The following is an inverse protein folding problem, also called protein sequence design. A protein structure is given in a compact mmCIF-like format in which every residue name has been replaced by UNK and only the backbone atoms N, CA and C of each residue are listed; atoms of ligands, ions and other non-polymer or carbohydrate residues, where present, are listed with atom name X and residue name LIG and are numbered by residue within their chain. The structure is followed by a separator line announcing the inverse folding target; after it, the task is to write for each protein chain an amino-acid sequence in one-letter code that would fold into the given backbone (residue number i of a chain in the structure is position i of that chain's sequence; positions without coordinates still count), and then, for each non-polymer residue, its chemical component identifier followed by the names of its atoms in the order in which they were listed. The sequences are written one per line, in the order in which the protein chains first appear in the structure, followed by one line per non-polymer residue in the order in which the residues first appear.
data_IF_148787544557
#
_entry.id   IF_148787544557
#
_cell.length_a   1.000
_cell.length_b   1.000
_cell.length_c   1.000
_cell.angle_alpha   90.00
_cell.angle_beta   90.00
_cell.angle_gamma   90.00
#
_symmetry.space_group_name_H-M   'P 1'
#
loop_
_entity.id
_entity.type
_entity.pdbx_description
1 polymer ?
#
# COMPACT_ATOMS: atom_id res chain seq x y z
N UNK A 1 -1.52 7.11 -29.41
CA UNK A 1 -1.20 5.83 -29.68
C UNK A 1 -2.27 4.90 -28.83
N UNK A 2 -2.28 3.50 -29.40
CA UNK A 2 -3.41 2.65 -28.72
C UNK A 2 -2.74 2.18 -27.55
N UNK A 3 -3.13 2.58 -26.60
CA UNK A 3 -2.71 1.83 -25.01
C UNK A 3 -3.25 0.05 -25.52
N UNK A 4 -1.92 -0.52 -24.91
CA UNK A 4 -2.43 -2.18 -24.93
C UNK A 4 -3.60 -1.88 -24.52
N UNK A 5 -4.62 -2.49 -25.16
CA UNK A 5 -6.19 -2.76 -24.67
C UNK A 5 -6.21 -4.45 -24.44
N UNK A 6 -5.17 -5.55 -25.20
CA UNK A 6 -5.30 -6.96 -25.70
C UNK A 6 -4.52 -7.30 -25.27
N UNK A 7 -3.51 -7.06 -25.03
CA UNK A 7 -1.95 -8.05 -24.24
C UNK A 7 -1.73 -7.49 -23.00
N UNK A 8 -1.59 -8.65 -22.26
CA UNK A 8 -1.27 -8.31 -20.97
C UNK A 8 0.31 -7.50 -20.90
N UNK A 9 0.85 -7.12 -20.43
CA UNK A 9 2.51 -6.06 -20.09
C UNK A 9 3.05 -7.16 -19.02
N UNK A 10 2.94 -8.85 -19.44
CA UNK A 10 3.64 -9.65 -18.87
C UNK A 10 5.15 -9.00 -18.04
N UNK A 11 6.03 -7.98 -18.65
CA UNK A 11 6.73 -7.01 -17.78
C UNK A 11 6.86 -7.15 -16.46
N UNK A 12 5.06 -6.57 -16.32
CA UNK A 12 5.02 -5.86 -15.02
C UNK A 12 5.03 -6.60 -13.89
N UNK A 13 4.91 -7.87 -14.43
CA UNK A 13 5.29 -9.23 -12.83
C UNK A 13 6.80 -9.37 -12.18
N UNK A 14 7.74 -8.78 -13.40
CA UNK A 14 9.08 -8.35 -12.83
C UNK A 14 8.94 -7.74 -11.66
N UNK A 15 7.85 -6.87 -11.64
CA UNK A 15 8.25 -6.04 -10.29
C UNK A 15 7.97 -6.31 -9.21
N UNK A 16 7.50 -7.54 -9.10
CA UNK A 16 7.09 -8.66 -7.77
C UNK A 16 8.83 -8.80 -7.05
N UNK A 17 9.48 -9.91 -7.79
CA UNK A 17 10.48 -10.49 -7.58
C UNK A 17 11.87 -9.15 -7.26
N UNK A 18 11.18 -8.03 -8.30
CA UNK A 18 12.41 -7.09 -8.14
C UNK A 18 11.98 -6.51 -6.83
N UNK A 19 10.82 -6.33 -6.15
CA UNK A 19 10.66 -5.45 -4.75
C UNK A 19 10.83 -6.52 -3.81
N UNK A 20 10.88 -7.71 -3.55
CA UNK A 20 11.37 -9.09 -2.93
C UNK A 20 12.72 -9.13 -2.89
N UNK A 21 12.94 -9.40 -3.89
CA UNK A 21 14.72 -8.89 -3.75
C UNK A 21 15.50 -8.05 -3.31
N UNK A 22 14.96 -6.84 -3.81
CA UNK A 22 15.10 -5.47 -3.20
C UNK A 22 15.54 -4.98 -1.57
N UNK A 23 14.21 -5.52 -1.36
CA UNK A 23 13.98 -5.00 0.34
C UNK A 23 15.14 -5.82 1.05
N UNK A 24 15.17 -7.24 0.47
CA UNK A 24 16.33 -7.90 1.16
C UNK A 24 17.25 -7.30 0.94
N UNK A 25 18.06 -6.53 -0.08
CA UNK A 25 19.64 -6.15 -0.40
C UNK A 25 19.24 -5.04 -0.27
N UNK A 26 18.75 -4.34 -0.02
CA UNK A 26 18.60 -2.99 0.52
C UNK A 26 18.85 -2.66 1.91
N UNK A 27 17.75 -3.47 2.63
CA UNK A 27 17.94 -3.82 4.33
C UNK A 27 19.68 -4.81 4.58
N UNK A 28 19.93 -5.59 4.12
CA UNK A 28 21.20 -6.04 4.09
C UNK A 28 22.29 -4.48 4.16
N UNK A 29 22.22 -3.75 3.27
CA UNK A 29 23.19 -2.68 2.87
C UNK A 29 23.10 -1.44 4.55
N UNK A 30 21.53 -1.58 4.22
CA UNK A 30 21.51 -0.48 5.71
C UNK A 30 22.02 -1.12 6.70
N UNK A 31 21.50 -2.63 7.19
CA UNK A 31 22.32 -3.40 8.05
C UNK A 31 23.80 -3.17 8.55
N UNK A 32 24.73 -3.24 7.07
CA UNK A 32 25.96 -3.54 7.49
C UNK A 32 26.00 -1.67 7.65
N UNK A 33 25.78 -0.75 7.32
CA UNK A 33 25.90 0.93 7.38
C UNK A 33 25.70 0.73 8.69
N UNK A 34 24.45 0.33 9.35
CA UNK A 34 23.81 1.08 10.89
C UNK A 34 24.87 0.04 11.75
N UNK A 35 25.97 -0.81 11.53
CA UNK A 35 26.73 -1.92 12.38
C UNK A 35 27.82 -0.84 12.01
N UNK A 36 28.28 -0.54 11.03
CA UNK A 36 29.69 0.55 10.92
C UNK A 36 29.62 2.20 11.81
N UNK A 37 28.36 2.02 12.19
CA UNK A 37 27.86 3.39 12.95
C UNK A 37 27.34 2.91 14.30
N UNK A 38 28.22 1.88 14.83
CA UNK A 38 28.11 1.05 16.09
C UNK A 38 26.47 1.53 16.41
N UNK A 39 25.42 1.06 16.09
CA UNK A 39 24.06 1.04 16.10
C UNK A 39 23.86 -0.12 16.78
N UNK A 40 22.83 -0.27 18.27
CA UNK A 40 22.70 -1.39 18.45
C UNK A 40 21.62 -2.37 18.22
N UNK A 41 22.23 -3.70 18.51
CA UNK A 41 21.23 -4.72 17.49
C UNK A 41 20.49 -5.08 18.36
N UNK A 42 19.35 -4.07 18.43
CA UNK A 42 17.98 -4.05 18.71
C UNK A 42 16.96 -4.36 18.23
N UNK A 43 15.38 -4.57 18.44
CA UNK A 43 14.71 -4.31 17.91
C UNK A 43 13.78 -3.20 16.90
N UNK A 44 14.20 -1.87 17.46
CA UNK A 44 14.07 -0.55 16.82
C UNK A 44 15.49 -0.35 16.17
N UNK A 45 15.97 -0.62 15.78
CA UNK A 45 17.50 -0.83 14.91
C UNK A 45 16.89 -1.70 13.52
N UNK A 46 16.59 -3.04 14.35
CA UNK A 46 15.84 -3.84 12.94
C UNK A 46 14.70 -3.11 11.98
N UNK A 47 13.98 -2.83 13.06
CA UNK A 47 12.54 -2.44 12.60
C UNK A 47 12.81 -1.04 11.67
N UNK A 48 13.71 -0.34 11.92
CA UNK A 48 14.68 1.17 11.20
C UNK A 48 15.17 0.80 9.81
N UNK A 49 16.10 -0.33 9.81
CA UNK A 49 16.71 -0.64 8.89
C UNK A 49 16.07 -1.89 7.83
N UNK A 50 14.59 -2.22 8.48
CA UNK A 50 13.94 -2.82 7.85
C UNK A 50 12.74 -1.83 6.58
N UNK A 51 12.36 -1.03 7.36
CA UNK A 51 11.06 0.14 7.19
C UNK A 51 12.10 0.90 5.88
N UNK A 52 13.20 1.37 5.85
CA UNK A 52 14.60 1.55 5.07
C UNK A 52 14.66 0.92 3.76
N UNK A 53 15.37 -0.04 4.26
CA UNK A 53 15.02 -0.68 3.04
C UNK A 53 14.18 -1.23 2.14
N UNK A 54 13.18 -1.25 2.69
CA UNK A 54 11.42 -1.65 1.58
C UNK A 54 11.78 0.08 0.79
N UNK A 55 11.52 1.27 1.61
CA UNK A 55 11.46 2.32 0.91
C UNK A 55 12.73 2.35 0.07
N UNK A 56 13.56 1.87 -0.34
CA UNK A 56 14.43 1.92 -1.43
C UNK A 56 14.21 0.76 -2.16
N UNK A 57 13.38 -0.09 -1.92
CA UNK A 57 12.86 -1.18 -2.59
C UNK A 57 12.08 -0.52 -3.73
N UNK A 58 10.93 0.51 -2.94
CA UNK A 58 10.22 0.99 -3.65
C UNK A 58 10.10 1.56 -4.29
N UNK A 59 11.41 2.37 -4.44
CA UNK A 59 12.14 3.61 -5.30
C UNK A 59 12.28 2.77 -6.37
N UNK A 60 12.92 1.41 -6.18
CA UNK A 60 13.44 1.19 -7.58
C UNK A 60 12.41 0.35 -8.22
N UNK A 61 11.57 -0.04 -7.81
CA UNK A 61 10.54 -0.72 -8.52
C UNK A 61 9.56 0.51 -9.02
N UNK A 62 9.07 1.65 -8.61
CA UNK A 62 8.88 2.89 -9.23
C UNK A 62 9.41 3.30 -10.42
N UNK A 63 10.70 3.47 -10.13
CA UNK A 63 11.61 3.81 -11.12
C UNK A 63 11.87 2.52 -12.22
N UNK A 64 11.76 1.19 -12.16
CA UNK A 64 11.92 0.53 -13.18
C UNK A 64 10.24 0.10 -13.92
N UNK A 65 9.11 0.70 -12.91
CA UNK A 65 7.43 0.52 -13.39
C UNK A 65 7.72 1.93 -14.32
N UNK A 66 8.56 3.01 -14.07
CA UNK A 66 8.31 4.00 -14.74
C UNK A 66 9.44 3.60 -16.17
N UNK A 67 10.43 3.19 -16.44
CA UNK A 67 11.05 2.52 -17.55
C UNK A 67 10.42 2.00 -18.21
N UNK A 68 9.49 1.20 -17.75
CA UNK A 68 8.81 -0.41 -18.99
C UNK A 68 7.95 0.56 -19.45
N UNK A 69 7.46 1.50 -18.83
CA UNK A 69 6.01 2.12 -19.63
C UNK A 69 6.34 3.98 -20.01
N UNK A 70 7.71 4.13 -20.46
CA UNK A 70 8.18 5.78 -19.86
C UNK A 70 6.97 6.41 -21.40
N UNK A 71 6.93 5.83 -22.28
CA UNK A 71 6.19 6.35 -23.73
C UNK A 71 5.12 6.60 -22.97
N UNK A 72 4.14 5.87 -22.24
CA UNK A 72 3.18 5.93 -22.10
C UNK A 72 2.26 6.70 -20.60
N UNK A 73 3.64 6.74 -20.16
CA UNK A 73 3.53 8.06 -18.44
C UNK A 73 3.04 9.02 -18.73
N UNK A 74 3.24 9.80 -19.51
CA UNK A 74 2.46 10.98 -19.42
C UNK A 74 1.19 11.24 -19.62
N UNK A 75 0.77 10.56 -20.49
CA UNK A 75 -0.66 10.37 -20.84
C UNK A 75 -1.33 9.77 -19.45
N UNK A 76 -0.68 8.27 -19.09
CA UNK A 76 -1.50 8.12 -18.15
C UNK A 76 -1.27 8.64 -16.69
N UNK A 77 -0.19 9.71 -16.69
CA UNK A 77 -0.57 10.69 -15.49
C UNK A 77 -1.58 11.66 -15.76
N UNK A 78 -1.70 12.33 -17.01
CA UNK A 78 -2.86 13.41 -17.16
C UNK A 78 -4.20 12.76 -17.26
N UNK A 79 -4.09 11.96 -17.93
CA UNK A 79 -5.73 11.09 -18.02
C UNK A 79 -6.30 10.38 -16.29
N UNK A 80 -5.06 9.99 -15.63
CA UNK A 80 -5.01 9.63 -13.67
C UNK A 80 -5.72 11.25 -13.64
N UNK A 81 -4.99 11.69 -13.64
CA UNK A 81 -5.36 13.41 -12.88
C UNK A 81 -6.57 14.06 -13.47
N UNK A 82 -6.74 13.82 -14.85
CA UNK A 82 -8.20 14.30 -14.97
C UNK A 82 -9.53 13.84 -14.41
N UNK A 83 -9.39 12.25 -14.20
CA UNK A 83 -9.99 11.23 -14.01
C UNK A 83 -10.46 11.68 -12.42
N UNK A 84 -9.10 11.79 -11.45
CA UNK A 84 -9.21 12.48 -9.96
C UNK A 84 -9.88 13.70 -9.94
N UNK A 85 -9.50 14.61 -10.67
CA UNK A 85 -10.20 16.07 -10.58
C UNK A 85 -11.48 16.11 -10.77
N UNK A 86 -12.21 15.57 -11.81
CA UNK A 86 -13.13 15.77 -12.39
C UNK A 86 -14.25 14.46 -11.42
N UNK A 87 -13.87 13.36 -10.59
CA UNK A 87 -14.82 12.68 -10.15
C UNK A 87 -14.21 12.98 -8.43
N UNK A 88 -13.22 14.22 -7.81
CA UNK A 88 -13.22 14.08 -6.85
C UNK A 88 -14.19 13.53 -5.33
N UNK A 89 -15.29 14.69 -5.70
CA UNK A 89 -16.48 13.98 -5.12
C UNK A 89 -16.36 12.62 -4.46
N UNK A 90 -16.99 11.91 -5.26
CA UNK A 90 -17.41 11.15 -5.28
C UNK A 90 -15.57 9.83 -4.91
N UNK A 91 -14.98 10.20 -5.08
CA UNK A 91 -13.37 9.68 -4.25
C UNK A 91 -13.07 9.98 -2.82
N UNK A 92 -13.78 11.25 -2.62
CA UNK A 92 -13.67 11.65 -1.09
C UNK A 92 -15.04 11.14 -0.54
N UNK A 93 -16.16 11.20 -0.88
CA UNK A 93 -17.27 10.25 -0.07
C UNK A 93 -16.64 8.94 -0.13
N UNK A 94 -16.10 8.20 -1.07
CA UNK A 94 -15.78 6.60 -0.88
C UNK A 94 -14.83 6.26 0.40
N UNK A 95 -13.87 7.76 0.04
CA UNK A 95 -12.65 7.51 1.24
C UNK A 95 -13.58 7.78 2.83
N UNK A 96 -14.32 8.54 3.09
CA UNK A 96 -14.93 8.67 4.42
C UNK A 96 -15.77 7.11 4.96
N UNK A 97 -16.80 6.95 3.59
CA UNK A 97 -17.75 5.32 3.82
C UNK A 97 -16.60 4.92 4.32
N UNK A 98 -15.34 4.69 4.05
CA UNK A 98 -14.21 3.06 3.91
C UNK A 98 -13.69 3.60 6.21
N UNK A 99 -13.35 4.79 5.65
CA UNK A 99 -12.62 5.18 6.82
C UNK A 99 -13.99 4.76 8.21
N UNK A 100 -15.24 5.29 7.61
CA UNK A 100 -16.55 5.25 8.88
C UNK A 100 -16.71 3.73 9.17
N UNK A 101 -16.80 2.89 7.93
CA UNK A 101 -16.98 1.24 7.81
C UNK A 101 -15.79 0.78 8.94
N UNK A 102 -14.36 1.30 8.22
CA UNK A 102 -13.33 0.55 9.23
C UNK A 102 -13.21 0.94 10.64
N UNK A 103 -13.54 2.08 11.19
CA UNK A 103 -13.47 2.41 12.30
C UNK A 103 -14.84 1.72 13.44
N UNK A 104 -15.74 1.62 12.42
CA UNK A 104 -16.95 1.21 13.26
C UNK A 104 -16.20 -0.63 13.06
N UNK A 105 -15.88 -1.06 12.61
CA UNK A 105 -15.06 -2.56 12.47
C UNK A 105 -14.30 -2.73 13.59
N UNK A 106 -13.09 -1.82 13.77
CA UNK A 106 -12.32 -2.27 14.80
C UNK A 106 -12.79 -1.97 16.05
N UNK A 107 -13.79 -0.70 16.13
CA UNK A 107 -14.93 -0.61 17.93
C UNK A 107 -15.06 -2.15 18.23
N UNK A 108 -16.14 -2.54 16.82
CA UNK A 108 -16.97 -3.52 17.24
C UNK A 108 -15.78 -5.07 17.85
N UNK A 109 -14.49 -5.08 17.00
CA UNK A 109 -13.64 -6.04 17.20
C UNK A 109 -12.74 -5.99 19.00
N UNK A 110 -12.82 -4.48 18.89
CA UNK A 110 -12.22 -3.94 20.35
C UNK A 110 -13.00 -4.66 21.44
N UNK A 111 -14.30 -5.00 21.37
CA UNK A 111 -15.56 -5.25 22.42
C UNK A 111 -15.32 -6.63 22.33
N UNK A 112 -14.71 -7.71 21.65
CA UNK A 112 -14.62 -9.15 21.55
C UNK A 112 -13.68 -9.23 23.17
N UNK A 113 -13.72 -10.24 23.25
CA UNK A 113 -13.07 -11.06 24.60
C UNK A 113 -10.84 -10.78 24.02
N UNK A 114 -10.39 -11.11 25.01
CA UNK A 114 -8.71 -10.70 24.86
C UNK A 114 -8.54 -12.25 24.07
N UNK A 115 -7.46 -11.93 23.33
CA UNK A 115 -6.89 -13.38 22.55
C UNK A 115 -7.88 -13.72 20.98
N UNK A 116 -8.80 -13.14 20.90
CA UNK A 116 -10.21 -12.88 20.12
C UNK A 116 -9.93 -11.73 19.59
N UNK A 117 -10.47 -10.65 19.83
CA UNK A 117 -10.55 -8.89 19.46
C UNK A 117 -9.13 -8.44 19.58
N UNK A 118 -9.35 -7.67 19.06
CA UNK A 118 -7.85 -6.66 18.87
C UNK A 118 -8.55 -4.74 19.12
N UNK A 119 -7.38 -3.99 19.46
CA UNK A 119 -7.51 -2.90 20.09
C UNK A 119 -7.15 -1.72 18.74
N UNK A 120 -5.84 -2.61 18.76
CA UNK A 120 -4.70 -1.79 17.11
C UNK A 120 -4.49 -3.30 16.77
N UNK A 121 -3.95 -2.57 15.39
CA UNK A 121 -3.72 -3.74 14.62
C UNK A 121 -2.18 -3.76 14.87
N UNK A 122 -1.54 -5.08 14.27
CA UNK A 122 0.06 -5.20 14.84
C UNK A 122 1.34 -4.52 13.69
N UNK A 123 0.42 -3.76 12.65
CA UNK A 123 0.91 -2.99 12.00
C UNK A 123 0.82 -1.70 12.13
N UNK A 124 0.07 -1.18 12.85
CA UNK A 124 -0.43 -0.02 13.44
C UNK A 124 0.33 0.28 14.99
N UNK A 125 0.61 -0.65 15.53
CA UNK A 125 1.74 -0.83 16.65
C UNK A 125 3.28 -0.77 16.30
N UNK A 126 3.48 -1.30 14.69
CA UNK A 126 4.74 -1.20 14.48
C UNK A 126 5.07 -0.04 13.67
N UNK A 127 4.06 1.03 13.20
CA UNK A 127 4.25 2.30 12.29
C UNK A 127 4.28 3.22 13.39
N UNK A 128 3.65 3.10 14.94
CA UNK A 128 3.57 4.11 15.86
C UNK A 128 4.78 3.92 16.74
N UNK A 129 5.78 2.48 16.81
CA UNK A 129 6.90 2.17 17.04
C UNK A 129 7.92 3.47 16.33
N UNK A 130 7.75 3.25 14.63
CA UNK A 130 8.48 4.06 14.24
C UNK A 130 8.12 5.78 13.94
N UNK A 131 7.05 5.97 14.58
CA UNK A 131 6.72 7.46 14.75
C UNK A 131 7.04 7.95 15.75
N UNK A 132 7.73 7.25 16.89
CA UNK A 132 7.97 8.14 18.34
C UNK A 132 9.17 8.47 18.19
N UNK A 133 10.17 8.81 17.26
CA UNK A 133 11.31 9.25 16.58
C UNK A 133 10.98 10.89 15.77
N UNK A 134 11.08 11.70 16.14
CA UNK A 134 10.50 12.78 15.25
C UNK A 134 11.67 13.12 14.05
N UNK A 135 12.68 12.51 14.09
CA UNK A 135 13.56 12.71 12.90
C UNK A 135 13.54 11.84 11.93
N UNK A 136 12.86 10.82 12.27
CA UNK A 136 11.98 10.14 10.98
C UNK A 136 10.38 10.28 10.25
N UNK A 137 10.34 11.24 11.04
CA UNK A 137 8.65 11.11 10.32
C UNK A 137 8.41 11.88 9.00
N UNK A 138 9.53 12.92 8.78
CA UNK A 138 9.46 13.34 7.37
C UNK A 138 9.81 11.94 6.12
N UNK A 139 10.50 10.68 6.77
CA UNK A 139 10.82 9.66 6.07
C UNK A 139 9.65 8.67 6.10
N UNK A 140 9.05 8.41 7.33
CA UNK A 140 7.59 8.06 7.28
C UNK A 140 6.54 8.61 6.66
N UNK A 141 6.56 9.18 6.42
CA UNK A 141 5.69 10.06 5.95
C UNK A 141 5.55 10.22 4.40
N UNK A 142 6.83 9.90 3.85
CA UNK A 142 7.36 9.51 2.67
C UNK A 142 6.93 8.53 2.01
N UNK A 143 6.89 7.55 2.95
CA UNK A 143 6.98 5.97 2.75
C UNK A 143 5.56 5.62 2.88
N UNK A 144 4.67 5.70 4.27
CA UNK A 144 3.68 5.38 4.42
C UNK A 144 2.41 5.87 3.88
N UNK A 145 2.46 7.20 3.42
CA UNK A 145 1.62 7.93 3.14
C UNK A 145 2.03 8.52 1.49
N UNK A 146 2.99 7.94 0.68
CA UNK A 146 2.99 8.38 -0.79
C UNK A 146 3.79 6.68 -1.61
N UNK A 147 4.71 6.26 -0.81
CA UNK A 147 5.71 5.54 -1.82
C UNK A 147 4.75 4.11 -1.40
N UNK A 148 4.53 3.52 -0.29
CA UNK A 148 3.88 2.27 0.04
C UNK A 148 2.32 2.39 -0.94
N UNK A 149 1.44 3.24 -0.54
CA UNK A 149 0.42 3.38 -1.54
C UNK A 149 0.11 3.26 -2.73
N UNK A 150 1.44 3.65 -3.52
CA UNK A 150 1.41 4.15 -4.88
C UNK A 150 2.19 2.29 -5.20
N UNK A 151 3.22 2.48 -4.45
CA UNK A 151 3.41 0.74 -5.15
C UNK A 151 2.45 -0.33 -4.82
N UNK A 152 1.68 -0.58 -4.13
CA UNK A 152 0.72 -1.72 -3.64
C UNK A 152 -0.37 -1.40 -5.00
N UNK A 153 -0.95 0.10 -4.95
CA UNK A 153 -1.77 -0.03 -6.47
C UNK A 153 -1.24 -0.16 -7.80
N UNK A 154 0.05 0.03 -7.80
CA UNK A 154 0.63 -0.80 -9.18
C UNK A 154 0.45 -2.42 -8.91
N UNK A 155 0.71 -2.87 -7.80
CA UNK A 155 1.12 -4.25 -7.97
C UNK A 155 -0.69 -4.72 -8.03
N UNK A 156 -1.12 -4.32 -7.00
CA UNK A 156 -2.88 -4.99 -6.62
C UNK A 156 -3.49 -4.69 -7.49
N UNK A 157 -3.67 -3.26 -8.57
CA UNK A 157 -4.83 -2.83 -9.25
C UNK A 157 -4.27 -2.93 -10.66
N UNK A 158 -2.95 -2.08 -10.57
CA UNK A 158 -2.58 -2.12 -12.00
C UNK A 158 -2.20 -3.70 -12.59
N UNK A 159 -1.10 -4.17 -11.99
CA UNK A 159 -0.59 -5.85 -12.48
C UNK A 159 -1.40 -6.97 -12.33
N UNK A 160 -2.37 -7.23 -10.81
CA UNK A 160 -3.06 -8.68 -10.58
C UNK A 160 -4.17 -8.21 -11.44
N UNK A 161 -5.27 -7.08 -11.29
CA UNK A 161 -6.18 -6.79 -11.85
C UNK A 161 -5.90 -6.37 -13.37
N UNK A 162 -5.92 -5.58 -13.62
CA UNK A 162 -5.36 -4.66 -15.02
C UNK A 162 -4.37 -5.68 -15.99
N UNK A 163 -3.25 -6.25 -15.69
CA UNK A 163 -3.12 -6.83 -16.77
C UNK A 163 -3.11 -8.59 -16.28
N UNK A 164 -3.08 -9.07 -15.19
CA UNK A 164 -3.69 -10.66 -15.39
C UNK A 164 -4.93 -10.50 -15.49
N UNK A 165 -5.91 -10.03 -15.40
CA UNK A 165 -7.61 -9.61 -15.98
C UNK A 165 -7.59 -9.67 -17.32
N UNK A 166 -6.50 -8.91 -17.80
CA UNK A 166 -6.51 -8.91 -19.42
C UNK A 166 -6.50 -10.72 -20.09
N UNK A 167 -5.78 -11.47 -19.48
CA UNK A 167 -5.99 -12.96 -19.91
C UNK A 167 -6.66 -13.93 -19.50
N UNK A 168 -6.97 -13.73 -18.23
CA UNK A 168 -8.15 -14.21 -17.21
C UNK A 168 -9.58 -13.75 -17.11
N UNK A 169 -10.00 -13.55 -15.39
CA UNK A 169 -11.12 -12.63 -15.66
C UNK A 169 -10.93 -11.57 -14.69
N UNK A 170 -11.43 -10.35 -15.11
CA UNK A 170 -11.01 -8.64 -14.21
C UNK A 170 -11.96 -9.37 -12.75
N UNK A 171 -12.89 -10.18 -12.57
CA UNK A 171 -13.94 -10.21 -11.21
C UNK A 171 -12.36 -10.84 -10.52
N UNK A 172 -12.45 -12.19 -10.46
CA UNK A 172 -11.90 -13.39 -10.39
C UNK A 172 -10.52 -12.26 -9.86
N UNK A 173 -9.39 -11.80 -10.57
CA UNK A 173 -8.29 -11.08 -10.88
C UNK A 173 -8.74 -10.08 -9.20
N UNK A 174 -10.12 -8.97 -9.33
CA UNK A 174 -10.18 -8.30 -8.34
C UNK A 174 -10.83 -9.06 -6.85
N UNK A 175 -10.93 -10.26 -6.88
CA UNK A 175 -11.14 -10.94 -5.64
C UNK A 175 -9.69 -11.27 -4.70
N UNK A 176 -8.83 -12.11 -5.98
CA UNK A 176 -8.02 -12.46 -5.78
C UNK A 176 -6.94 -10.64 -5.07
N UNK A 177 -6.93 -10.01 -5.76
CA UNK A 177 -6.56 -8.49 -5.53
C UNK A 177 -6.87 -8.37 -3.98
N UNK A 178 -7.94 -8.22 -3.66
CA UNK A 178 -8.20 -7.59 -2.19
C UNK A 178 -8.07 -8.73 -1.50
N UNK A 179 -7.85 -9.96 -1.65
CA UNK A 179 -7.60 -10.81 -0.43
C UNK A 179 -6.36 -11.12 -0.47
N UNK A 180 -5.42 -10.75 -1.50
CA UNK A 180 -4.24 -10.74 -1.48
C UNK A 180 -3.46 -9.39 -0.46
N UNK A 181 -4.07 -8.50 -1.13
CA UNK A 181 -3.77 -6.84 -0.47
C UNK A 181 -4.38 -7.31 1.34
N UNK A 182 -5.25 -7.64 1.73
CA UNK A 182 -5.80 -7.89 3.87
C UNK A 182 -4.35 -8.88 4.06
N UNK A 183 -4.07 -10.08 3.15
CA UNK A 183 -3.25 -11.14 3.49
C UNK A 183 -1.92 -10.57 3.98
N UNK A 184 -1.60 -9.90 3.03
CA UNK A 184 -0.04 -9.31 3.49
C UNK A 184 0.16 -8.48 4.60
N UNK A 185 -0.81 -7.34 4.69
CA UNK A 185 -1.27 -6.59 6.00
C UNK A 185 -1.20 -7.46 7.06
N UNK A 186 -1.62 -8.51 7.69
CA UNK A 186 -1.64 -9.11 8.50
C UNK A 186 -0.72 -10.77 8.96
N UNK A 187 0.77 -10.20 8.14
CA UNK A 187 1.77 -11.62 8.45
C UNK A 187 1.92 -10.58 9.78
N UNK A 188 1.79 -11.86 10.53
CA UNK A 188 2.47 -11.98 11.68
C UNK A 188 1.12 -10.89 12.81
N UNK A 189 0.01 -10.89 12.53
CA UNK A 189 -1.20 -10.52 13.28
C UNK A 189 -1.25 -11.21 14.90
N UNK A 190 -1.92 -10.26 15.74
CA UNK A 190 -2.19 -10.95 17.09
C UNK A 190 -3.67 -11.37 17.07
N UNK A 191 -4.42 -10.77 16.46
CA UNK A 191 -5.99 -11.03 16.00
C UNK A 191 -5.76 -11.47 14.29
N UNK A 192 -6.64 -13.03 14.25
CA UNK A 192 -7.44 -13.10 13.09
C UNK A 192 -8.61 -12.04 12.67
N UNK A 193 -8.86 -11.61 13.52
CA UNK A 193 -9.92 -10.12 12.75
C UNK A 193 -9.09 -8.89 12.21
N UNK A 194 -7.62 -8.82 12.63
CA UNK A 194 -6.92 -7.47 12.15
C UNK A 194 -7.34 -7.25 10.30
N UNK A 195 -7.76 -9.39 9.71
CA UNK A 195 -7.87 -9.16 8.27
C UNK A 195 -9.09 -8.53 7.85
N UNK A 196 -9.63 -8.04 8.53
CA UNK A 196 -11.20 -7.15 8.56
C UNK A 196 -11.10 -6.27 8.12
N UNK A 197 -10.15 -5.46 8.53
CA UNK A 197 -9.47 -3.82 8.65
C UNK A 197 -8.86 -3.27 7.40
N UNK A 198 -7.69 -4.54 6.99
CA UNK A 198 -7.56 -4.37 5.81
C UNK A 198 -8.39 -4.42 4.27
N UNK A 199 -9.45 -6.02 4.31
CA UNK A 199 -10.31 -6.40 3.53
C UNK A 199 -11.17 -5.38 3.56
N UNK A 200 -11.78 -4.51 4.05
CA UNK A 200 -12.68 -3.33 4.17
C UNK A 200 -11.84 -2.19 2.88
N UNK A 201 -10.86 -2.00 3.20
CA UNK A 201 -10.05 -0.64 2.14
C UNK A 201 -9.94 -1.53 1.13
N UNK A 202 -9.65 -2.92 0.55
CA UNK A 202 -8.63 -3.30 -0.29
C UNK A 202 -9.88 -3.58 -1.19
N UNK A 203 -11.47 -4.30 -0.31
CA UNK A 203 -12.96 -3.68 -1.43
C UNK A 203 -13.08 -2.97 -2.16
N UNK A 204 -13.10 -1.62 -1.58
CA UNK A 204 -13.24 -1.00 -1.49
C UNK A 204 -12.67 0.28 -3.09
N UNK A 205 -11.46 -0.30 -2.84
CA UNK A 205 -10.39 -0.06 -3.69
C UNK A 205 -10.60 -0.68 -5.00
N UNK A 206 -10.87 -1.70 -4.86
CA UNK A 206 -11.13 -2.86 -6.29
C UNK A 206 -12.61 -2.30 -7.21
N UNK A 207 -13.64 -2.08 -5.77
CA UNK A 207 -14.86 -1.41 -6.66
C UNK A 207 -14.38 -0.34 -7.46
N UNK A 208 -13.45 0.96 -6.59
CA UNK A 208 -13.41 1.93 -6.93
C UNK A 208 -12.24 2.09 -8.19
N UNK A 209 -11.36 1.03 -8.60
CA UNK A 209 -11.03 0.48 -9.73
C UNK A 209 -11.75 0.16 -11.09
N UNK A 210 -12.66 -0.33 -10.63
CA UNK A 210 -13.63 -0.96 -11.81
C UNK A 210 -14.77 -0.28 -12.20
N UNK A 211 -14.83 0.61 -11.25
CA UNK A 211 -16.24 2.06 -11.40
C UNK A 211 -15.27 3.46 -12.01
N UNK A 212 -14.30 3.16 -11.81
CA UNK A 212 -13.14 4.34 -12.60
C UNK A 212 -12.85 3.96 -13.72
N UNK A 213 -13.54 2.59 -14.77
CA UNK A 213 -12.96 2.30 -15.69
C UNK A 213 -11.30 1.45 -15.46
N UNK A 214 -10.74 1.22 -14.44
CA UNK A 214 -9.10 0.58 -14.39
C UNK A 214 -8.72 1.73 -14.31
N UNK A 215 -8.75 3.03 -13.48
CA UNK A 215 -8.02 3.94 -13.06
C UNK A 215 -7.42 3.50 -11.85
N UNK A 216 -5.93 3.72 -11.95
CA UNK A 216 -4.79 3.53 -10.82
C UNK A 216 -5.06 4.82 -10.21
N UNK A 217 -4.84 5.74 -10.72
CA UNK A 217 -4.59 7.08 -9.67
C UNK A 217 -6.22 7.67 -9.33
N UNK A 218 -7.31 6.85 -9.01
CA UNK A 218 -8.08 7.14 -8.42
C UNK A 218 -8.21 6.46 -7.12
N UNK A 219 -7.61 4.96 -7.44
CA UNK A 219 -7.61 4.15 -6.02
C UNK A 219 -6.08 4.70 -5.50
N UNK A 220 -5.13 4.85 -6.10
CA UNK A 220 -4.03 6.05 -5.23
C UNK A 220 -4.39 7.19 -4.72
N UNK A 221 -5.53 7.76 -5.49
CA UNK A 221 -6.04 9.15 -4.47
C UNK A 221 -6.48 8.36 -3.17
N UNK A 222 -7.37 7.32 -3.15
CA UNK A 222 -8.38 7.17 -1.88
C UNK A 222 -7.21 6.43 -1.05
N UNK A 223 -6.02 6.17 -1.35
CA UNK A 223 -5.25 5.11 -0.26
C UNK A 223 -4.09 5.98 0.05
N UNK A 224 -3.72 7.20 -0.34
CA UNK A 224 -2.93 8.30 -0.02
C UNK A 224 -3.56 8.76 0.84
N UNK A 225 -5.15 9.29 0.89
CA UNK A 225 -5.76 9.84 1.84
C UNK A 225 -6.09 8.81 2.99
N UNK A 226 -6.50 7.67 2.53
CA UNK A 226 -6.96 6.37 4.25
C UNK A 226 -5.14 6.91 4.99
N UNK A 227 -4.03 6.56 3.92
CA UNK A 227 -2.44 6.52 5.23
C UNK A 227 -2.68 7.93 5.06
N UNK A 228 -2.76 9.19 5.12
CA UNK A 228 -2.33 10.23 5.32
C UNK A 228 -3.27 10.65 6.55
N UNK A 229 -4.44 9.94 7.24
CA UNK A 229 -5.33 10.56 7.80
C UNK A 229 -4.74 9.43 9.11
N UNK A 230 -4.41 8.12 8.46
CA UNK A 230 -4.07 7.44 9.72
C UNK A 230 -2.81 7.90 10.70
N UNK A 231 -1.74 8.08 9.33
CA UNK A 231 -0.68 8.93 9.73
C UNK A 231 -0.70 9.96 10.93
N UNK A 232 -1.62 10.56 10.47
CA UNK A 232 -1.85 12.02 11.14
C UNK A 232 -2.32 11.78 12.70
N UNK A 233 -3.20 10.78 12.81
CA UNK A 233 -3.96 10.30 13.94
C UNK A 233 -3.31 9.99 15.07
N UNK A 234 -1.78 8.83 14.46
CA UNK A 234 -0.84 8.12 14.98
C UNK A 234 -0.14 9.51 15.86
N UNK A 235 0.22 9.92 14.66
CA UNK A 235 1.58 11.18 15.08
C UNK A 235 0.61 12.03 16.54
N UNK A 236 -0.63 12.69 16.31
CA UNK A 236 -0.97 13.58 17.18
C UNK A 236 -1.88 12.85 18.40
N UNK A 237 -2.40 11.11 18.22
CA UNK A 237 -3.11 10.85 19.41
C UNK A 237 -2.42 9.60 19.97
N UNK A 238 -1.70 9.14 19.52
CA UNK A 238 -0.83 7.77 19.72
C UNK A 238 0.17 8.87 20.98
#
# INVERSE_FOLDING_TARGET
MVLRKDKPAWRDLWLLPIALVGIFVCSAIEMLIALNFHAPFNKDTLNGVGALGQMLSYIIVLTVFYYFHYQEMPERLRAGWQYVRKHWLFLLITLLIVMGVDTLYNQLMAMLPEGIGFKETQNEESLATLFKNPAFLPFSFLFVVILAPVVEELFFRNVIIGELGKKFNYIVMGIISALAFAAMHVIGAASPFEFGSYFIIAVALVLVYFKSGKNTAATIFIHLGNNLVSFLMTVFFS
#
